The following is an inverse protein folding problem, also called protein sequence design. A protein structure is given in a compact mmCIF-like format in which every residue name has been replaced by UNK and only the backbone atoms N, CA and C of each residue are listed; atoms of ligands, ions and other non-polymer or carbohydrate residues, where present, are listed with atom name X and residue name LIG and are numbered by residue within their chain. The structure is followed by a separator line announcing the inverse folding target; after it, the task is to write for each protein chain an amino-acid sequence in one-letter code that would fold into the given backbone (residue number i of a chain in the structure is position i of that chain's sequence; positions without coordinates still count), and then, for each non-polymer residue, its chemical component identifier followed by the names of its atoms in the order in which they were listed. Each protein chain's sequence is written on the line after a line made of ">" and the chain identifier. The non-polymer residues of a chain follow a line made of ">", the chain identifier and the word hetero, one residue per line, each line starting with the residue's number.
data_IF_873065714706
#
_entry.id   IF_873065714706
#
_cell.length_a   1.000
_cell.length_b   1.000
_cell.length_c   1.000
_cell.angle_alpha   90.00
_cell.angle_beta   90.00
_cell.angle_gamma   90.00
#
_symmetry.space_group_name_H-M   'P 1'
#
loop_
_entity.id
_entity.type
_entity.pdbx_description
1 polymer ?
#
# COMPACT_ATOMS: atom_id res chain seq x y z
N UNK A 1 -8.52 -11.59 54.48
CA UNK A 1 -7.04 -10.51 53.80
C UNK A 1 -7.33 -10.96 52.08
N UNK A 2 -7.83 -10.08 51.62
CA UNK A 2 -7.73 -9.53 49.83
C UNK A 2 -6.03 -9.13 50.06
N UNK A 3 -5.21 -9.57 48.95
CA UNK A 3 -4.60 -9.46 48.90
C UNK A 3 -4.49 -8.23 47.72
N UNK A 4 -3.39 -7.10 48.08
CA UNK A 4 -3.30 -6.04 47.26
C UNK A 4 -3.00 -5.97 45.69
N UNK A 5 -3.52 -6.07 44.59
CA UNK A 5 -2.36 -6.37 43.19
C UNK A 5 -1.36 -5.53 43.34
N UNK A 6 0.12 -6.97 42.95
CA UNK A 6 0.90 -6.77 42.90
C UNK A 6 1.02 -5.69 41.29
N UNK A 7 1.90 -4.58 41.52
CA UNK A 7 1.75 -3.84 39.96
C UNK A 7 3.40 -4.22 39.75
N UNK A 8 3.21 -4.85 38.95
CA UNK A 8 4.31 -5.12 38.10
C UNK A 8 5.01 -4.23 37.64
N UNK A 9 5.82 -3.39 38.17
CA UNK A 9 6.80 -2.07 37.48
C UNK A 9 7.88 -3.20 36.49
N UNK A 10 7.95 -3.54 35.64
CA UNK A 10 9.27 -3.67 34.85
C UNK A 10 9.96 -1.84 34.30
N UNK A 11 11.18 -2.27 34.46
CA UNK A 11 12.21 -0.68 33.57
C UNK A 11 11.87 -1.16 32.06
N UNK A 12 11.05 -0.65 31.25
CA UNK A 12 11.52 -0.54 29.86
C UNK A 12 12.43 0.59 29.24
N UNK A 13 14.08 0.05 29.38
CA UNK A 13 14.90 0.26 28.75
C UNK A 13 15.03 0.56 27.33
N UNK A 14 14.07 1.47 26.57
CA UNK A 14 14.15 1.33 25.27
C UNK A 14 15.60 1.98 24.72
N UNK A 15 16.61 1.11 24.75
CA UNK A 15 17.73 1.93 23.85
C UNK A 15 17.66 2.16 22.17
N UNK A 16 17.82 3.51 21.52
CA UNK A 16 17.22 3.27 20.51
C UNK A 16 19.15 3.02 19.43
N UNK A 17 18.88 1.70 18.95
CA UNK A 17 20.01 1.92 18.23
C UNK A 17 20.05 2.71 16.69
N UNK A 18 21.19 3.72 16.66
CA UNK A 18 21.45 4.38 15.19
C UNK A 18 21.41 3.50 14.39
N UNK A 19 20.72 3.24 13.66
CA UNK A 19 20.99 2.63 12.26
C UNK A 19 21.74 3.64 11.19
N UNK A 20 22.96 2.96 10.73
CA UNK A 20 23.25 3.34 9.83
C UNK A 20 22.98 2.81 7.96
N UNK A 21 22.35 3.75 7.82
CA UNK A 21 21.88 3.46 6.24
C UNK A 21 22.75 3.87 5.21
N UNK A 22 22.93 2.27 4.52
CA UNK A 22 23.59 2.14 3.18
C UNK A 22 22.02 2.41 2.30
N UNK A 23 21.81 4.07 1.59
CA UNK A 23 21.25 4.22 0.86
C UNK A 23 21.47 4.13 -0.72
N UNK A 24 20.59 3.66 -1.37
CA UNK A 24 20.94 3.59 -2.59
C UNK A 24 20.99 4.85 -3.29
N UNK A 25 21.74 5.80 -3.92
CA UNK A 25 21.65 6.65 -4.50
C UNK A 25 20.77 6.94 -5.60
N UNK A 26 19.80 7.91 -5.48
CA UNK A 26 19.34 8.20 -6.62
C UNK A 26 19.69 9.49 -7.05
N UNK A 27 20.41 9.72 -8.45
CA UNK A 27 20.79 10.46 -9.38
C UNK A 27 20.12 11.61 -8.95
N UNK A 28 20.95 12.80 -8.55
CA UNK A 28 20.38 14.10 -8.83
C UNK A 28 19.84 14.81 -7.28
N UNK A 29 20.09 14.46 -6.04
CA UNK A 29 19.56 14.58 -4.98
C UNK A 29 20.86 14.70 -4.06
N UNK A 30 20.81 15.80 -3.44
CA UNK A 30 22.37 15.97 -2.23
C UNK A 30 22.33 14.48 -1.19
N UNK A 31 23.62 14.07 -1.45
CA UNK A 31 23.53 13.06 -0.83
C UNK A 31 23.56 12.45 0.77
N UNK A 32 22.73 12.87 1.35
CA UNK A 32 22.09 12.78 2.50
C UNK A 32 20.94 12.41 2.80
N UNK A 33 19.45 12.55 2.12
CA UNK A 33 18.57 12.48 2.19
C UNK A 33 18.02 11.13 2.09
N UNK A 34 17.85 10.28 3.44
CA UNK A 34 16.81 8.89 3.67
C UNK A 34 15.47 9.28 3.11
N UNK A 35 15.25 8.20 2.00
CA UNK A 35 14.10 8.49 2.33
C UNK A 35 13.29 7.26 2.67
N UNK A 36 12.05 7.54 3.44
CA UNK A 36 11.40 6.25 4.52
C UNK A 36 10.53 5.82 3.77
N UNK A 37 10.86 4.24 3.77
CA UNK A 37 9.90 3.67 2.57
C UNK A 37 9.13 2.62 3.06
N UNK A 38 9.35 2.30 4.36
CA UNK A 38 9.06 1.43 5.24
C UNK A 38 7.60 1.87 6.36
N UNK A 39 6.68 1.93 5.86
CA UNK A 39 5.89 2.88 6.64
C UNK A 39 4.62 1.72 7.55
N UNK A 40 4.63 0.41 7.72
CA UNK A 40 4.14 -0.35 8.23
C UNK A 40 3.45 0.48 9.58
N UNK A 41 2.67 0.36 10.10
CA UNK A 41 1.79 0.34 11.42
C UNK A 41 2.13 -0.24 12.42
N UNK A 42 2.32 -1.85 12.01
CA UNK A 42 3.03 -2.42 13.48
C UNK A 42 4.47 -2.87 13.36
N UNK A 43 4.81 -2.62 14.39
CA UNK A 43 6.44 -3.08 14.15
C UNK A 43 6.45 -4.30 14.53
N UNK A 44 6.09 -5.35 15.24
CA UNK A 44 5.66 -7.02 15.66
C UNK A 44 4.18 -7.29 16.04
N UNK A 45 4.39 -8.09 16.26
CA UNK A 45 3.41 -8.80 16.60
C UNK A 45 3.71 -10.49 17.52
N UNK A 46 3.88 -10.84 18.56
CA UNK A 46 4.37 -11.60 19.49
C UNK A 46 3.57 -12.69 20.03
N UNK A 47 2.18 -13.24 20.12
CA UNK A 47 1.22 -13.68 20.48
C UNK A 47 1.53 -14.79 21.42
N UNK A 48 2.61 -15.40 21.60
CA UNK A 48 3.20 -16.67 22.21
C UNK A 48 4.80 -16.63 22.56
N UNK A 49 5.00 -15.33 23.57
CA UNK A 49 5.88 -15.49 24.36
C UNK A 49 5.66 -16.13 25.94
N UNK A 50 6.80 -16.66 26.42
CA UNK A 50 7.14 -17.30 27.56
C UNK A 50 8.19 -16.50 28.67
N UNK A 51 8.09 -16.26 29.64
CA UNK A 51 9.16 -15.53 30.61
C UNK A 51 10.00 -16.65 30.68
N UNK A 52 11.55 -16.32 31.54
CA UNK A 52 12.50 -16.79 31.86
C UNK A 52 12.40 -17.19 33.18
N UNK A 53 13.07 -17.75 33.68
CA UNK A 53 12.94 -18.53 34.86
C UNK A 53 12.78 -17.49 36.08
N UNK A 54 13.48 -15.78 35.61
CA UNK A 54 13.16 -15.08 36.41
C UNK A 54 12.09 -14.08 36.20
N UNK A 55 10.77 -14.72 35.68
CA UNK A 55 9.71 -13.76 35.18
C UNK A 55 9.98 -12.85 33.81
N UNK A 56 10.76 -12.73 33.65
CA UNK A 56 11.06 -11.36 32.66
C UNK A 56 11.15 -12.27 30.94
N UNK A 57 10.89 -11.22 30.24
CA UNK A 57 10.83 -11.70 28.71
C UNK A 57 11.88 -10.44 28.14
N UNK A 58 12.66 -10.49 27.16
CA UNK A 58 13.24 -9.83 26.37
C UNK A 58 12.90 -9.47 25.34
N UNK A 59 12.48 -8.39 24.59
CA UNK A 59 11.97 -8.49 22.77
C UNK A 59 13.39 -7.50 21.97
N UNK A 60 13.48 -7.68 21.58
CA UNK A 60 14.40 -7.11 19.91
C UNK A 60 13.47 -7.05 18.79
N UNK A 61 13.45 -5.71 18.55
CA UNK A 61 12.26 -5.19 17.31
C UNK A 61 13.00 -4.12 16.59
N UNK A 62 12.67 -3.73 15.06
CA UNK A 62 12.95 -2.75 14.65
C UNK A 62 11.64 -2.51 14.16
N UNK A 63 11.99 -0.80 14.58
CA UNK A 63 10.76 0.28 14.25
C UNK A 63 10.08 0.21 12.93
N UNK A 64 9.78 0.58 12.50
CA UNK A 64 9.34 0.73 10.91
C UNK A 64 9.52 2.21 10.83
N UNK A 65 10.21 2.95 9.49
CA UNK A 65 10.19 4.60 9.18
C UNK A 65 9.08 5.26 9.42
N UNK A 66 8.12 4.93 10.21
CA UNK A 66 7.01 5.78 10.38
C UNK A 66 7.24 6.65 11.42
N UNK A 67 6.84 8.27 11.48
CA UNK A 67 7.02 9.07 12.08
C UNK A 67 6.05 9.51 12.91
N UNK A 68 5.79 8.38 14.11
CA UNK A 68 4.62 8.20 15.00
C UNK A 68 4.36 8.22 15.92
N UNK A 69 3.62 8.53 16.79
CA UNK A 69 3.59 7.90 18.09
C UNK A 69 3.47 6.15 18.23
N UNK A 70 4.47 5.84 18.65
CA UNK A 70 3.92 4.38 18.92
C UNK A 70 3.34 3.77 20.15
N UNK A 71 2.65 2.86 20.10
CA UNK A 71 1.75 2.32 21.04
C UNK A 71 2.46 1.06 21.66
N UNK A 72 2.92 0.27 22.50
CA UNK A 72 3.58 -0.68 22.70
C UNK A 72 2.02 -1.61 23.99
N UNK A 73 2.01 -2.42 23.62
CA UNK A 73 0.56 -3.03 24.36
C UNK A 73 0.97 -4.36 24.61
N UNK A 74 1.35 -5.01 25.86
CA UNK A 74 1.58 -6.40 26.18
C UNK A 74 0.54 -6.83 27.49
N UNK A 75 0.10 -8.22 27.19
CA UNK A 75 -1.03 -8.65 28.06
C UNK A 75 -0.12 -9.90 28.66
N UNK A 76 0.14 -10.20 30.04
CA UNK A 76 0.64 -10.91 30.24
C UNK A 76 -0.62 -12.16 31.60
N UNK A 77 -0.63 -13.69 31.39
CA UNK A 77 -1.52 -14.26 32.17
C UNK A 77 0.10 -15.48 32.78
N UNK A 78 -0.99 -16.09 33.87
CA UNK A 78 -0.50 -17.13 34.48
C UNK A 78 -1.36 -18.23 34.54
N UNK A 79 -1.01 -19.69 34.60
CA UNK A 79 -1.94 -20.29 34.20
C UNK A 79 -3.11 -20.63 35.05
N UNK A 80 -2.79 -19.80 36.60
CA UNK A 80 -3.97 -19.62 37.71
C UNK A 80 -4.65 -18.15 36.82
N UNK A 81 -4.88 -18.09 35.55
CA UNK A 81 -5.84 -17.02 35.26
C UNK A 81 -5.40 -15.83 35.70
N UNK A 82 -4.86 -15.66 36.49
CA UNK A 82 -4.25 -13.71 36.70
C UNK A 82 -3.52 -13.49 35.65
N UNK A 83 -4.07 -11.75 35.44
CA UNK A 83 -3.51 -11.31 34.33
C UNK A 83 -2.96 -9.58 34.38
N UNK A 84 -2.15 -9.26 33.59
CA UNK A 84 -1.58 -7.91 33.95
C UNK A 84 -1.84 -7.38 32.10
N UNK A 85 -2.07 -6.17 32.34
CA UNK A 85 -1.91 -5.38 30.75
C UNK A 85 -1.00 -4.27 31.15
N UNK A 86 0.31 -4.26 30.42
CA UNK A 86 1.25 -2.98 29.94
C UNK A 86 0.97 -2.23 28.91
N UNK A 87 1.17 -1.29 28.78
CA UNK A 87 1.03 -0.35 28.27
C UNK A 87 1.91 0.87 27.98
N UNK A 88 3.04 1.19 26.85
CA UNK A 88 3.75 2.22 27.14
C UNK A 88 3.79 3.13 25.40
N UNK A 89 4.33 4.05 25.04
CA UNK A 89 4.01 4.93 24.49
C UNK A 89 5.95 5.30 23.97
N UNK A 90 5.77 5.63 22.64
CA UNK A 90 6.99 6.23 22.14
C UNK A 90 7.17 7.07 21.04
N UNK A 91 7.84 8.64 21.04
CA UNK A 91 7.40 9.58 19.73
C UNK A 91 8.60 8.57 18.56
N UNK A 92 8.36 8.89 17.73
CA UNK A 92 9.69 8.44 16.78
C UNK A 92 9.03 9.87 15.66
N UNK A 93 10.39 10.72 15.75
CA UNK A 93 9.90 12.51 15.29
C UNK A 93 11.33 12.56 14.55
N UNK A 94 11.36 13.78 13.62
CA UNK A 94 12.78 14.67 13.21
C UNK A 94 12.65 15.89 13.50
N UNK A 95 13.43 16.30 13.46
CA UNK A 95 13.10 18.21 13.99
C UNK A 95 12.61 18.86 12.47
N UNK A 96 12.94 18.01 11.10
CA UNK A 96 12.01 18.55 10.03
C UNK A 96 11.50 16.86 9.19
N UNK A 97 10.33 16.98 8.58
CA UNK A 97 9.69 15.64 8.37
C UNK A 97 8.92 16.10 7.03
N UNK A 98 8.70 15.24 6.29
CA UNK A 98 7.67 15.56 4.95
C UNK A 98 7.02 14.09 4.73
N UNK A 99 5.67 14.22 5.13
CA UNK A 99 4.61 12.88 4.83
C UNK A 99 3.74 13.47 3.71
N UNK A 100 3.93 12.29 2.87
CA UNK A 100 2.80 12.22 1.78
C UNK A 100 1.20 12.18 2.04
N UNK A 101 0.55 12.92 1.30
CA UNK A 101 -0.64 12.83 1.47
C UNK A 101 -1.42 12.13 0.20
N UNK A 102 -1.54 10.67 -0.34
CA UNK A 102 -2.00 9.78 -1.68
C UNK A 102 -3.04 10.07 -1.72
N UNK A 103 -4.02 10.39 -2.99
CA UNK A 103 -5.39 9.14 -2.72
C UNK A 103 -4.79 7.94 -3.33
N UNK A 104 -6.00 7.35 -2.52
CA UNK A 104 -6.06 5.92 -2.61
C UNK A 104 -5.36 4.86 -4.01
N UNK A 105 -5.73 5.80 -5.08
CA UNK A 105 -5.78 5.28 -6.55
C UNK A 105 -6.03 6.58 -7.24
N UNK A 106 -5.80 6.75 -8.64
CA UNK A 106 -5.88 7.40 -9.42
C UNK A 106 -6.49 7.20 -10.56
N UNK A 107 -7.10 7.79 -11.65
CA UNK A 107 -7.41 7.09 -13.12
C UNK A 107 -6.86 7.87 -14.19
N UNK A 108 -6.79 6.68 -14.88
CA UNK A 108 -5.52 7.54 -16.46
C UNK A 108 -6.02 8.49 -16.82
N UNK A 109 -5.81 9.51 -17.30
CA UNK A 109 -6.25 11.26 -17.56
C UNK A 109 -6.60 11.94 -16.53
N UNK A 110 -7.24 11.31 -15.29
CA UNK A 110 -7.70 12.30 -14.26
C UNK A 110 -6.70 13.67 -14.07
N UNK A 111 -7.21 14.73 -13.67
CA UNK A 111 -6.59 15.22 -12.74
C UNK A 111 -6.35 15.17 -10.95
N UNK A 112 -5.49 14.97 -10.93
CA UNK A 112 -5.33 15.00 -9.31
C UNK A 112 -4.40 15.65 -9.04
N UNK A 113 -4.46 16.02 -7.09
CA UNK A 113 -3.59 16.82 -6.27
C UNK A 113 -2.94 15.60 -5.70
N UNK A 114 -1.46 15.43 -6.07
CA UNK A 114 -0.58 15.10 -5.05
C UNK A 114 -0.32 16.12 -3.87
N UNK A 115 -0.34 15.53 -2.56
CA UNK A 115 0.25 16.68 -1.47
C UNK A 115 0.80 15.91 -0.20
N UNK A 116 1.70 16.61 -0.04
CA UNK A 116 2.57 16.31 1.36
C UNK A 116 2.21 17.52 2.40
N UNK A 117 2.22 16.93 3.86
CA UNK A 117 2.44 18.02 4.98
C UNK A 117 3.30 18.11 5.33
N UNK A 118 4.68 19.06 5.59
CA UNK A 118 5.66 19.68 5.89
C UNK A 118 6.01 20.17 7.53
N UNK A 119 6.46 19.56 7.89
CA UNK A 119 6.81 19.78 9.87
C UNK A 119 8.43 20.44 9.98
N UNK A 120 8.14 21.36 10.36
CA UNK A 120 9.25 21.79 10.81
C UNK A 120 9.12 22.31 12.26
N UNK A 121 9.84 21.28 13.10
CA UNK A 121 10.05 21.15 14.82
C UNK A 121 10.67 21.54 15.39
N UNK A 122 11.35 23.01 14.61
CA UNK A 122 12.80 23.57 14.64
C UNK A 122 12.08 25.09 15.74
N UNK A 123 13.15 25.48 16.44
CA UNK A 123 12.82 26.66 17.16
C UNK A 123 12.99 27.95 16.15
N UNK A 124 13.68 27.67 14.58
CA UNK A 124 13.76 28.43 13.44
C UNK A 124 12.55 28.78 12.67
N UNK A 125 12.81 29.98 11.86
CA UNK A 125 12.19 29.65 10.54
C UNK A 125 13.31 29.00 9.45
N UNK A 126 12.67 28.32 8.99
CA UNK A 126 13.69 28.03 7.49
C UNK A 126 13.47 27.88 6.21
N UNK A 127 13.49 28.42 5.32
CA UNK A 127 13.66 27.98 3.73
C UNK A 127 13.95 26.91 3.12
N UNK A 128 13.72 25.97 2.55
CA UNK A 128 13.42 25.20 1.63
C UNK A 128 12.86 24.91 0.83
N UNK A 129 13.11 23.69 0.10
CA UNK A 129 12.57 22.93 -1.33
C UNK A 129 11.95 21.69 -1.26
N UNK A 130 10.63 21.68 -1.20
CA UNK A 130 9.74 20.37 -1.96
C UNK A 130 9.54 19.89 -3.08
N UNK A 131 10.24 18.58 -3.26
CA UNK A 131 10.64 17.98 -4.17
C UNK A 131 9.84 17.17 -4.42
N UNK A 132 8.21 17.12 -5.18
CA UNK A 132 7.15 15.84 -5.69
C UNK A 132 7.54 14.72 -7.13
N UNK A 133 8.06 13.52 -6.64
CA UNK A 133 8.67 12.78 -7.92
C UNK A 133 7.72 11.82 -8.22
N UNK A 134 7.65 11.51 -9.14
CA UNK A 134 6.48 10.05 -9.93
C UNK A 134 7.90 9.58 -10.84
N UNK A 135 7.92 8.21 -10.35
CA UNK A 135 8.85 7.40 -11.14
C UNK A 135 8.57 5.59 -11.33
N UNK A 136 9.13 4.87 -11.85
CA UNK A 136 8.63 3.51 -12.08
C UNK A 136 9.58 3.16 -11.10
N UNK A 137 9.22 2.07 -10.23
CA UNK A 137 9.99 1.56 -9.51
C UNK A 137 10.83 0.39 -10.07
N UNK A 138 10.32 -0.12 -10.53
CA UNK A 138 10.76 -1.29 -11.08
C UNK A 138 12.21 -0.81 -12.21
N UNK A 139 12.01 0.33 -12.97
CA UNK A 139 13.69 1.04 -14.07
C UNK A 139 13.98 2.08 -13.57
N UNK A 140 13.57 2.79 -12.18
CA UNK A 140 13.86 4.07 -11.50
C UNK A 140 13.71 5.19 -12.66
N UNK A 141 13.44 5.03 -14.17
CA UNK A 141 12.62 5.88 -14.65
C UNK A 141 11.54 6.96 -14.00
N UNK A 142 12.16 8.16 -13.83
CA UNK A 142 11.21 9.45 -14.05
C UNK A 142 10.20 9.96 -14.41
N UNK A 143 9.12 9.84 -14.37
CA UNK A 143 7.66 9.75 -14.90
C UNK A 143 7.08 11.08 -15.13
N UNK A 144 7.56 11.61 -13.69
CA UNK A 144 7.10 13.82 -13.37
C UNK A 144 7.79 13.84 -12.40
N UNK A 145 7.77 15.23 -12.34
CA UNK A 145 8.77 15.79 -11.21
C UNK A 145 8.46 17.19 -10.89
N UNK A 146 7.95 17.83 -9.70
CA UNK A 146 8.19 19.35 -9.27
C UNK A 146 8.48 19.35 -8.57
N UNK A 147 9.02 20.75 -8.35
CA UNK A 147 9.64 21.71 -7.03
C UNK A 147 9.40 22.61 -6.41
N UNK A 148 8.78 22.86 -5.33
CA UNK A 148 8.39 23.93 -5.26
C UNK A 148 9.35 24.81 -4.20
N UNK A 149 9.33 26.38 -3.46
CA UNK A 149 10.18 27.00 -2.83
C UNK A 149 9.03 26.76 -1.71
N UNK A 150 9.51 26.72 -0.38
CA UNK A 150 8.60 26.56 0.87
C UNK A 150 9.57 27.45 1.79
N UNK A 151 8.50 28.39 2.79
CA UNK A 151 9.33 28.87 3.80
C UNK A 151 8.46 28.31 4.42
N UNK A 152 9.11 28.21 5.94
CA UNK A 152 8.09 27.90 7.24
C UNK A 152 8.61 28.12 8.57
N UNK A 153 7.87 29.05 9.54
CA UNK A 153 7.60 29.29 10.42
C UNK A 153 8.04 28.09 11.83
N UNK A 154 8.91 28.69 12.67
CA UNK A 154 9.48 28.00 14.11
C UNK A 154 7.84 27.31 14.28
N UNK A 155 8.15 25.88 14.71
CA UNK A 155 7.45 24.72 15.54
C UNK A 155 5.51 24.55 14.32
N UNK A 156 5.76 24.91 13.02
CA UNK A 156 5.08 25.07 12.13
C UNK A 156 4.82 24.18 11.49
N UNK A 157 3.18 23.70 10.78
CA UNK A 157 3.32 22.89 9.34
C UNK A 157 2.61 23.47 8.27
N UNK A 158 3.30 23.03 7.33
CA UNK A 158 3.06 23.67 5.92
C UNK A 158 2.86 22.55 4.73
N UNK A 159 1.02 22.74 3.55
CA UNK A 159 1.23 22.02 2.93
C UNK A 159 1.19 22.35 1.72
N UNK A 160 1.81 21.64 1.07
CA UNK A 160 2.45 21.74 -0.75
C UNK A 160 1.49 20.47 -1.20
N UNK A 161 1.41 21.42 -2.07
CA UNK A 161 0.50 20.60 -3.15
C UNK A 161 0.57 20.74 -4.49
N UNK A 162 0.73 19.41 -5.66
CA UNK A 162 1.05 19.49 -6.76
C UNK A 162 0.06 19.18 -7.24
N UNK A 163 0.23 19.72 -9.29
CA UNK A 163 -1.01 18.96 -9.98
C UNK A 163 -0.48 18.05 -11.06
N UNK A 164 -0.94 16.67 -10.61
CA UNK A 164 -0.82 15.97 -11.46
C UNK A 164 -2.08 15.23 -12.27
N UNK A 165 -1.04 14.81 -13.64
CA UNK A 165 -2.33 13.93 -14.64
C UNK A 165 -1.25 12.82 -14.92
N UNK A 166 -1.97 11.49 -14.16
CA UNK A 166 -1.32 10.22 -14.81
C UNK A 166 -1.42 9.96 -16.44
N UNK A 167 0.22 9.57 -17.12
CA UNK A 167 0.13 9.43 -18.48
C UNK A 167 1.20 8.31 -18.17
N UNK A 168 1.15 7.44 -19.23
CA UNK A 168 2.47 6.30 -19.89
C UNK A 168 1.34 5.26 -19.31
N UNK A 169 2.05 3.76 -18.99
CA UNK A 169 1.59 2.63 -18.85
C UNK A 169 2.16 1.69 -17.73
N UNK A 170 2.87 2.96 -16.82
CA UNK A 170 2.94 2.07 -15.28
C UNK A 170 2.11 1.97 -14.35
N UNK A 171 1.25 1.38 -13.86
CA UNK A 171 -0.06 1.05 -13.20
C UNK A 171 0.38 1.34 -12.05
N UNK A 172 1.80 1.09 -11.25
CA UNK A 172 1.58 1.17 -9.78
C UNK A 172 3.05 2.21 -9.76
N UNK A 173 3.17 3.28 -10.07
CA UNK A 173 4.78 4.16 -9.83
C UNK A 173 4.46 4.90 -8.45
N UNK A 174 5.56 4.86 -8.13
CA UNK A 174 5.99 5.24 -6.89
C UNK A 174 5.83 7.17 -6.60
N UNK A 175 5.33 7.16 -5.89
CA UNK A 175 5.18 8.47 -5.56
C UNK A 175 6.34 8.88 -4.31
N UNK A 176 7.57 10.41 -4.78
CA UNK A 176 8.26 10.61 -3.23
C UNK A 176 8.35 12.00 -3.47
N UNK A 177 7.90 12.48 -1.88
CA UNK A 177 8.28 13.70 -1.88
C UNK A 177 9.81 13.56 -0.80
N UNK A 178 10.77 14.75 -1.62
CA UNK A 178 11.75 15.29 -0.10
C UNK A 178 11.94 16.73 -0.41
N UNK A 179 11.98 17.24 0.67
CA UNK A 179 12.24 18.12 1.58
C UNK A 179 13.69 18.55 2.04
N UNK A 180 13.92 19.45 1.45
CA UNK A 180 15.46 20.22 2.17
C UNK A 180 15.31 21.34 2.56
N UNK A 181 15.94 21.74 3.58
CA UNK A 181 15.79 23.02 4.24
C UNK A 181 17.49 23.02 5.19
N UNK A 182 18.48 23.57 4.55
CA UNK A 182 19.74 24.18 4.90
C UNK A 182 20.48 22.47 5.31
N UNK A 183 20.51 22.35 6.48
CA UNK A 183 21.06 20.76 7.15
C UNK A 183 20.08 19.76 7.62
N UNK A 184 18.55 20.10 6.96
CA UNK A 184 17.52 19.45 7.58
C UNK A 184 17.15 18.84 6.11
N UNK A 185 16.78 17.52 6.02
CA UNK A 185 16.37 16.68 5.17
C UNK A 185 15.59 15.84 5.64
N UNK A 186 14.09 15.55 5.12
CA UNK A 186 13.43 14.09 4.87
C UNK A 186 12.66 14.18 3.87
N UNK A 187 12.63 12.45 4.11
CA UNK A 187 11.86 12.38 2.80
C UNK A 187 10.91 11.02 2.94
N UNK A 188 10.02 10.63 2.55
CA UNK A 188 8.88 9.91 2.33
C UNK A 188 8.33 9.54 1.04
N UNK A 189 7.94 7.73 0.32
CA UNK A 189 7.55 7.20 -0.27
C UNK A 189 6.42 6.50 -0.16
N UNK A 190 5.48 6.46 -1.27
CA UNK A 190 4.60 5.43 -1.58
C UNK A 190 4.26 5.30 -3.05
N UNK A 191 3.60 4.15 -2.94
CA UNK A 191 2.87 3.74 -3.93
C UNK A 191 1.41 4.18 -4.39
N UNK A 192 1.60 4.47 -5.33
CA UNK A 192 0.40 5.41 -6.31
C UNK A 192 0.12 4.30 -7.62
N UNK A 193 -1.61 3.59 -7.14
CA UNK A 193 -2.04 2.69 -8.31
C UNK A 193 -2.62 3.92 -9.13
N UNK A 194 -2.56 3.27 -10.16
CA UNK A 194 -2.95 4.33 -11.64
C UNK A 194 -3.94 2.76 -12.05
N UNK A 195 -5.32 3.22 -12.03
CA UNK A 195 -6.48 2.21 -12.75
C UNK A 195 -6.43 2.88 -14.82
N UNK A 196 -7.28 2.18 -15.09
CA UNK A 196 -7.50 2.27 -16.42
C UNK A 196 -8.69 2.94 -16.65
N UNK A 197 -9.24 4.14 -17.40
CA UNK A 197 -10.40 4.61 -17.49
C UNK A 197 -11.39 3.97 -18.04
N UNK A 198 -10.81 2.76 -18.73
CA UNK A 198 -11.79 2.02 -19.84
C UNK A 198 -11.86 0.76 -19.03
N UNK A 199 -12.95 -0.20 -18.92
CA UNK A 199 -13.05 -1.50 -18.70
C UNK A 199 -13.73 -2.72 -19.78
N UNK A 200 -13.40 -3.44 -19.71
CA UNK A 200 -13.69 -4.52 -20.27
C UNK A 200 -15.40 -5.18 -20.07
N UNK A 201 -16.32 -4.63 -20.82
CA UNK A 201 -17.70 -5.02 -20.97
C UNK A 201 -17.83 -6.59 -21.67
N UNK A 202 -17.64 -7.92 -20.85
CA UNK A 202 -18.12 -8.93 -21.87
C UNK A 202 -20.14 -9.00 -21.24
N UNK A 203 -20.56 -9.38 -22.72
CA UNK A 203 -21.74 -9.82 -23.06
C UNK A 203 -22.08 -10.90 -23.77
N UNK A 204 -22.77 -12.30 -23.00
CA UNK A 204 -22.62 -13.36 -23.42
C UNK A 204 -24.16 -13.83 -23.84
N UNK A 205 -24.45 -14.37 -25.38
CA UNK A 205 -25.56 -14.76 -25.85
C UNK A 205 -25.58 -16.38 -26.06
N UNK A 206 -26.19 -16.95 -24.97
CA UNK A 206 -25.78 -18.33 -25.36
C UNK A 206 -26.89 -18.96 -26.76
N UNK A 207 -26.55 -20.25 -27.32
CA UNK A 207 -27.11 -20.43 -28.40
C UNK A 207 -27.37 -21.72 -28.66
N UNK A 208 -28.15 -22.46 -29.02
CA UNK A 208 -28.51 -24.12 -29.29
C UNK A 208 -28.98 -24.52 -30.76
N UNK A 209 -28.01 -25.10 -31.26
CA UNK A 209 -28.44 -25.87 -32.39
C UNK A 209 -28.82 -27.44 -32.53
N UNK A 210 -29.96 -27.58 -32.37
CA UNK A 210 -30.75 -28.70 -32.31
C UNK A 210 -31.08 -29.61 -33.25
N UNK A 211 -31.19 -28.87 -34.62
CA UNK A 211 -31.82 -29.54 -35.59
C UNK A 211 -30.47 -29.57 -37.30
N UNK A 212 -30.65 -30.60 -37.60
CA UNK A 212 -29.87 -29.92 -39.07
C UNK A 212 -30.32 -28.81 -40.18
N UNK A 213 -29.51 -28.35 -40.88
CA UNK A 213 -29.82 -26.91 -41.63
C UNK A 213 -29.30 -25.88 -40.96
N UNK A 214 -30.09 -25.01 -41.50
CA UNK A 214 -29.40 -23.44 -41.83
C UNK A 214 -29.66 -22.98 -40.05
N UNK A 215 -29.51 -22.32 -39.17
CA UNK A 215 -29.91 -21.85 -37.86
C UNK A 215 -29.54 -20.16 -37.85
N UNK A 216 -30.66 -19.63 -37.78
CA UNK A 216 -30.34 -17.78 -37.74
C UNK A 216 -30.69 -17.56 -36.00
N UNK A 217 -29.53 -16.85 -35.88
CA UNK A 217 -28.92 -16.07 -34.45
C UNK A 217 -28.94 -15.40 -34.46
N UNK A 218 -30.23 -14.94 -33.75
CA UNK A 218 -29.97 -13.48 -33.24
C UNK A 218 -29.41 -12.54 -32.27
N UNK A 219 -28.69 -11.77 -32.25
CA UNK A 219 -27.75 -11.20 -31.56
C UNK A 219 -28.53 -10.02 -30.76
N UNK A 220 -29.63 -9.82 -31.12
CA UNK A 220 -30.68 -8.36 -30.91
C UNK A 220 -30.30 -7.36 -29.10
N UNK A 221 -29.98 -8.75 -28.31
CA UNK A 221 -29.34 -8.84 -26.97
C UNK A 221 -27.89 -8.20 -26.65
N UNK A 222 -27.16 -8.56 -27.43
CA UNK A 222 -25.61 -7.64 -27.26
C UNK A 222 -25.77 -6.36 -27.80
N UNK A 223 -25.05 -5.50 -27.02
CA UNK A 223 -24.72 -4.53 -27.45
C UNK A 223 -26.25 -3.29 -27.34
N UNK A 224 -27.22 -4.00 -26.79
CA UNK A 224 -28.36 -2.88 -26.51
C UNK A 224 -28.30 -1.54 -25.61
N UNK A 225 -27.12 -1.86 -24.71
CA UNK A 225 -27.15 -0.38 -23.88
C UNK A 225 -26.10 0.33 -24.64
N UNK A 226 -26.86 1.68 -24.27
CA UNK A 226 -26.06 2.80 -25.03
C UNK A 226 -24.55 3.37 -24.31
N UNK A 227 -23.66 2.30 -24.84
CA UNK A 227 -22.49 2.92 -24.55
C UNK A 227 -21.74 3.36 -26.02
N UNK A 228 -21.95 4.50 -26.40
CA UNK A 228 -21.53 5.32 -27.87
C UNK A 228 -20.45 5.37 -27.59
N UNK A 229 -19.41 5.68 -26.35
CA UNK A 229 -17.66 5.18 -26.32
C UNK A 229 -17.14 3.99 -25.82
N UNK A 230 -18.04 2.83 -26.59
CA UNK A 230 -17.09 1.77 -26.55
C UNK A 230 -16.15 1.54 -27.63
N UNK A 231 -15.22 1.19 -27.62
CA UNK A 231 -13.88 1.27 -28.45
C UNK A 231 -13.65 -0.62 -28.42
N UNK A 232 -12.69 -0.96 -29.66
CA UNK A 232 -12.50 -2.36 -29.78
C UNK A 232 -13.29 -3.35 -29.60
N UNK A 233 -14.76 -3.32 -29.99
CA UNK A 233 -15.68 -4.55 -30.15
C UNK A 233 -15.07 -5.56 -30.89
N UNK A 234 -15.17 -6.51 -30.09
CA UNK A 234 -15.26 -8.14 -30.92
C UNK A 234 -16.40 -8.99 -30.23
N UNK A 235 -16.58 -9.81 -31.49
CA UNK A 235 -17.77 -10.70 -31.56
C UNK A 235 -17.24 -12.10 -31.51
N UNK A 236 -16.77 -12.35 -30.83
CA UNK A 236 -15.98 -14.11 -30.37
C UNK A 236 -17.42 -14.82 -31.04
N UNK A 237 -17.51 -15.78 -31.52
CA UNK A 237 -18.66 -16.97 -31.96
C UNK A 237 -17.64 -18.22 -31.75
N UNK A 238 -18.48 -19.25 -30.54
CA UNK A 238 -17.97 -20.59 -30.35
C UNK A 238 -18.79 -21.43 -30.39
N UNK A 239 -18.26 -22.14 -31.20
CA UNK A 239 -19.33 -23.48 -31.40
C UNK A 239 -18.78 -24.60 -31.03
N UNK A 240 -19.39 -25.92 -30.40
CA UNK A 240 -19.12 -26.74 -29.89
C UNK A 240 -19.96 -28.06 -29.98
N UNK A 241 -19.83 -29.07 -30.96
CA UNK A 241 -20.49 -30.32 -30.73
C UNK A 241 -20.84 -31.01 -29.41
N UNK A 242 -19.66 -30.88 -28.74
CA UNK A 242 -19.15 -31.86 -27.67
C UNK A 242 -19.44 -31.05 -26.46
N UNK A 243 -20.40 -31.61 -25.54
CA UNK A 243 -20.31 -30.72 -24.05
C UNK A 243 -19.00 -31.04 -22.83
N UNK A 244 -17.95 -31.64 -23.25
CA UNK A 244 -16.98 -31.86 -22.54
C UNK A 244 -16.21 -30.54 -22.82
N UNK A 245 -16.22 -29.79 -23.89
CA UNK A 245 -15.25 -28.53 -24.17
C UNK A 245 -15.60 -27.50 -23.47
N UNK A 246 -17.03 -27.69 -22.56
CA UNK A 246 -17.37 -26.86 -21.82
C UNK A 246 -16.72 -26.68 -20.41
N UNK A 247 -16.14 -27.69 -20.15
CA UNK A 247 -15.19 -28.11 -18.71
C UNK A 247 -13.98 -27.53 -19.39
N UNK A 248 -13.51 -27.82 -20.12
CA UNK A 248 -12.36 -27.17 -20.41
C UNK A 248 -12.55 -25.68 -20.74
N UNK A 249 -13.37 -25.01 -21.28
CA UNK A 249 -13.55 -23.56 -21.33
C UNK A 249 -13.67 -22.89 -19.87
N UNK A 250 -14.30 -23.69 -18.79
CA UNK A 250 -14.37 -23.14 -17.38
C UNK A 250 -13.01 -23.37 -16.80
N UNK A 251 -12.03 -23.92 -17.10
CA UNK A 251 -10.38 -24.19 -15.91
C UNK A 251 -10.19 -22.58 -15.90
N UNK A 252 -10.09 -21.74 -16.89
CA UNK A 252 -9.35 -20.10 -16.35
C UNK A 252 -9.88 -20.19 -15.20
N UNK A 253 -11.52 -20.14 -15.02
CA UNK A 253 -12.04 -19.14 -14.45
C UNK A 253 -11.72 -20.23 -12.34
N UNK A 254 -11.54 -21.46 -13.28
CA UNK A 254 -11.41 -22.66 -11.62
C UNK A 254 -9.52 -22.43 -11.26
N UNK A 255 -8.94 -21.67 -12.18
CA UNK A 255 -7.50 -22.10 -11.72
C UNK A 255 -7.13 -21.00 -11.11
N UNK A 256 -8.50 -19.46 -11.08
CA UNK A 256 -7.83 -18.20 -10.66
C UNK A 256 -9.25 -18.27 -9.91
N UNK A 257 -9.06 -18.58 -8.36
CA UNK A 257 -10.45 -18.57 -7.86
C UNK A 257 -10.51 -17.02 -7.17
N UNK A 258 -11.59 -16.55 -7.18
CA UNK A 258 -11.70 -15.36 -6.21
C UNK A 258 -12.15 -14.97 -4.93
N UNK A 259 -11.79 -16.41 -3.97
CA UNK A 259 -11.98 -16.78 -2.99
C UNK A 259 -10.85 -17.24 -2.44
N UNK A 260 -9.77 -16.85 -1.02
CA UNK A 260 -8.87 -18.23 -0.64
C UNK A 260 -9.94 -18.90 0.54
N UNK A 261 -10.85 -19.50 0.21
CA UNK A 261 -11.43 -20.74 0.84
C UNK A 261 -10.55 -22.35 0.07
N UNK A 262 -10.90 -22.97 0.93
CA UNK A 262 -10.13 -24.75 1.01
C UNK A 262 -11.23 -25.30 -0.01
N UNK A 263 -12.03 -24.96 -0.66
CA UNK A 263 -12.93 -25.98 -1.85
C UNK A 263 -12.57 -24.87 -2.82
N UNK A 264 -12.43 -23.62 -3.09
CA UNK A 264 -11.62 -23.10 -4.29
C UNK A 264 -10.25 -23.26 -4.31
N UNK A 265 -9.23 -23.45 -3.53
CA UNK A 265 -8.13 -23.29 -3.90
C UNK A 265 -7.94 -25.07 -4.20
N UNK A 266 -8.38 -25.99 -3.50
CA UNK A 266 -8.57 -27.32 -3.76
C UNK A 266 -9.22 -27.49 -5.37
N UNK A 267 -10.17 -26.75 -5.34
CA UNK A 267 -10.95 -27.20 -7.16
C UNK A 267 -9.57 -26.66 -7.93
N UNK A 268 -8.88 -25.34 -8.02
CA UNK A 268 -7.85 -25.01 -8.75
C UNK A 268 -6.38 -25.86 -8.53
N UNK A 269 -6.02 -26.50 -7.33
CA UNK A 269 -5.23 -27.34 -7.48
C UNK A 269 -5.39 -28.80 -8.30
N UNK A 270 -6.57 -29.43 -7.98
CA UNK A 270 -7.28 -30.81 -8.80
C UNK A 270 -7.51 -30.15 -10.23
N UNK A 271 -7.54 -28.72 -10.49
CA UNK A 271 -7.89 -28.57 -11.97
C UNK A 271 -6.35 -28.88 -12.61
N UNK A 272 -5.46 -28.14 -12.21
CA UNK A 272 -3.89 -27.89 -12.33
C UNK A 272 -2.85 -28.95 -12.63
N UNK A 273 -3.62 -30.25 -11.54
CA UNK A 273 -2.73 -31.77 -12.06
C UNK A 273 -3.41 -32.12 -13.35
#
# INVERSE_FOLDING_TARGET
>A
ALAEPTVLHAPVAMSAMKKTADGVAADGVSQDVVIRENLNETAFFYPRLMTDTSGVVTLRFTLPESLTTWKFMALAHTKDMMAGLLTDEVVAAKEVMAQLSLPRFVRMGDRATLSATLFNLTGKTLEGKATMEVFDPATGEGLWKETVKVEMEAESDTVVSFAYTPSGSVSLPACRIIFEAGEHADGEQRYLPILEDKEWLTQTQPFVVSHEGDTVIRLGGLFQGNHPEAEHRRLPVEYTANPLWYAVQALPSVLEPRTDDVLSLGAAYYAST
#
